data_IF_304948877854
#
_entry.id   IF_304948877854
#
_cell.length_a   1.000
_cell.length_b   1.000
_cell.length_c   1.000
_cell.angle_alpha   90.00
_cell.angle_beta   90.00
_cell.angle_gamma   90.00
#
_symmetry.space_group_name_H-M   'P 1'
#
loop_
_entity.id
_entity.type
_entity.pdbx_description
1 polymer ?
#
# COMPACT_ATOMS: atom_id res chain seq x y z
N UNK A 1 4.11 -19.36 -28.56
CA UNK A 1 5.30 -18.38 -27.70
C UNK A 1 6.20 -19.06 -28.76
N UNK A 2 7.18 -18.07 -29.31
CA UNK A 2 8.31 -18.57 -30.57
C UNK A 2 9.06 -18.27 -29.53
N UNK A 3 10.39 -19.53 -28.66
CA UNK A 3 11.64 -19.48 -28.20
C UNK A 3 12.82 -19.19 -29.35
N UNK A 4 12.46 -18.20 -30.09
CA UNK A 4 13.46 -16.92 -30.39
C UNK A 4 14.70 -17.24 -29.98
N UNK A 5 15.90 -17.46 -30.55
CA UNK A 5 17.41 -17.54 -29.77
C UNK A 5 17.01 -16.24 -29.09
N UNK A 6 17.15 -16.36 -27.44
CA UNK A 6 17.80 -15.02 -26.47
C UNK A 6 19.38 -14.69 -27.04
N UNK A 7 19.72 -13.44 -27.27
CA UNK A 7 20.74 -12.72 -27.20
C UNK A 7 21.66 -12.04 -26.21
N UNK A 8 20.43 -10.90 -26.62
CA UNK A 8 20.55 -9.54 -25.55
C UNK A 8 19.30 -9.50 -24.05
N UNK A 9 19.67 -10.10 -23.25
CA UNK A 9 18.50 -10.46 -22.03
C UNK A 9 19.18 -9.19 -20.85
N UNK A 10 17.97 -8.81 -20.47
CA UNK A 10 18.48 -8.09 -18.94
C UNK A 10 17.08 -8.33 -18.04
N UNK A 11 16.96 -8.48 -16.56
CA UNK A 11 15.92 -8.31 -15.82
C UNK A 11 15.84 -6.98 -15.53
N UNK A 12 14.05 -7.12 -14.80
CA UNK A 12 13.66 -6.20 -14.02
C UNK A 12 13.56 -6.66 -12.74
N UNK A 13 13.53 -5.92 -12.02
CA UNK A 13 13.29 -6.62 -11.55
C UNK A 13 11.85 -5.50 -10.13
N UNK A 14 10.98 -6.11 -9.78
CA UNK A 14 9.75 -5.19 -8.92
C UNK A 14 9.50 -5.92 -7.95
N UNK A 15 9.61 -4.85 -6.86
CA UNK A 15 9.15 -5.28 -5.49
C UNK A 15 8.63 -3.69 -4.69
N UNK A 16 7.26 -4.17 -4.26
CA UNK A 16 6.45 -3.01 -3.77
C UNK A 16 5.93 -1.84 -5.14
N UNK A 17 6.56 -0.85 -4.15
CA UNK A 17 6.36 0.31 -5.66
C UNK A 17 7.65 0.87 -6.13
N UNK A 18 8.58 -0.11 -6.23
CA UNK A 18 9.70 -0.01 -6.93
C UNK A 18 10.01 -1.00 -8.12
N UNK A 19 10.92 -0.63 -9.12
CA UNK A 19 11.43 -1.14 -9.99
C UNK A 19 12.84 -1.34 -10.50
N UNK A 20 13.65 -1.59 -10.84
CA UNK A 20 15.08 -1.46 -11.08
C UNK A 20 15.49 -2.35 -12.46
N UNK A 21 16.73 -2.30 -13.12
CA UNK A 21 16.76 -2.94 -14.35
C UNK A 21 18.26 -3.41 -14.26
N UNK A 22 18.61 -4.81 -14.46
CA UNK A 22 19.66 -4.77 -14.27
C UNK A 22 20.83 -4.37 -16.16
N UNK A 23 21.46 -4.77 -16.25
CA UNK A 23 22.70 -4.19 -17.67
C UNK A 23 21.89 -4.94 -18.43
N UNK A 24 22.31 -5.05 -19.74
CA UNK A 24 21.98 -5.88 -20.91
C UNK A 24 23.47 -6.48 -21.02
N UNK A 25 22.61 -7.98 -21.09
CA UNK A 25 24.19 -9.13 -21.54
C UNK A 25 24.31 -8.97 -22.94
N UNK A 26 25.64 -8.43 -23.35
CA UNK A 26 25.49 -8.47 -24.58
C UNK A 26 26.04 -9.82 -25.68
N UNK A 27 26.04 -10.69 -24.81
CA UNK A 27 26.42 -12.02 -25.49
C UNK A 27 25.86 -13.18 -24.57
N UNK A 28 24.76 -13.44 -24.80
CA UNK A 28 24.14 -14.94 -23.32
C UNK A 28 24.81 -16.13 -23.74
N UNK A 29 24.69 -16.21 -25.08
CA UNK A 29 25.73 -17.49 -25.30
C UNK A 29 27.09 -17.77 -25.49
N UNK A 30 27.46 -16.49 -24.85
CA UNK A 30 29.07 -16.77 -25.21
C UNK A 30 29.80 -16.52 -23.08
N UNK A 31 28.59 -15.52 -22.75
CA UNK A 31 28.74 -15.20 -21.41
C UNK A 31 26.96 -14.70 -20.88
N UNK A 32 26.67 -15.86 -20.42
CA UNK A 32 25.37 -15.35 -19.48
C UNK A 32 25.31 -14.39 -18.28
N UNK A 33 26.22 -14.16 -17.99
CA UNK A 33 26.40 -13.40 -16.68
C UNK A 33 26.17 -11.51 -16.49
N UNK A 34 25.55 -10.98 -15.86
CA UNK A 34 25.64 -9.57 -15.59
C UNK A 34 26.91 -8.87 -15.17
N UNK A 35 27.09 -8.08 -15.61
CA UNK A 35 28.44 -7.34 -15.50
C UNK A 35 28.58 -6.61 -14.35
N UNK A 36 27.11 -5.90 -13.50
CA UNK A 36 26.72 -5.62 -12.68
C UNK A 36 25.79 -6.45 -11.83
N UNK A 37 26.54 -7.62 -10.83
CA UNK A 37 25.13 -8.71 -10.63
C UNK A 37 24.76 -8.32 -9.09
N UNK A 38 25.05 -6.77 -8.37
CA UNK A 38 24.28 -6.28 -7.17
C UNK A 38 23.54 -5.32 -8.13
N UNK A 39 22.14 -5.46 -7.45
CA UNK A 39 21.34 -3.92 -8.11
C UNK A 39 20.60 -3.28 -6.37
N UNK A 40 20.56 -2.11 -6.55
CA UNK A 40 20.15 -1.46 -5.30
C UNK A 40 19.14 -0.86 -5.53
N UNK A 41 17.80 -0.63 -4.87
CA UNK A 41 16.79 -1.00 -4.46
C UNK A 41 16.78 0.25 -3.27
N UNK A 42 16.78 1.66 -3.76
CA UNK A 42 16.32 2.52 -1.98
C UNK A 42 15.06 2.22 -1.74
N UNK A 43 15.17 2.94 -0.77
CA UNK A 43 13.88 3.14 0.13
C UNK A 43 12.38 2.42 -0.52
N UNK A 44 12.70 1.05 -0.20
CA UNK A 44 11.25 0.40 -0.99
C UNK A 44 10.42 0.09 0.30
N UNK A 45 9.10 0.67 -0.06
CA UNK A 45 8.24 0.79 0.73
C UNK A 45 7.52 -0.50 1.31
N UNK A 46 7.28 -0.92 2.20
CA UNK A 46 6.75 -2.62 2.33
C UNK A 46 5.95 -2.65 4.14
N UNK A 47 4.86 -3.60 3.84
CA UNK A 47 4.32 -3.42 4.93
C UNK A 47 5.10 -3.96 6.59
N UNK A 48 4.36 -3.95 7.64
CA UNK A 48 6.02 -4.20 8.81
C UNK A 48 5.43 -5.74 8.65
N UNK A 49 4.63 -6.30 8.67
CA UNK A 49 4.96 -7.90 8.34
C UNK A 49 4.74 -7.99 7.06
N UNK A 50 6.01 -9.13 6.65
CA UNK A 50 6.34 -9.51 5.22
C UNK A 50 5.34 -10.32 4.71
N UNK A 51 4.38 -11.08 5.13
CA UNK A 51 3.27 -11.79 4.80
C UNK A 51 2.36 -11.62 4.30
N UNK A 52 2.32 -9.83 4.58
CA UNK A 52 1.49 -9.60 3.57
C UNK A 52 2.42 -8.60 2.38
N UNK A 53 3.62 -8.75 2.44
CA UNK A 53 4.24 -7.94 1.22
C UNK A 53 4.16 -8.61 -0.32
N UNK A 54 4.00 -7.34 -1.40
CA UNK A 54 3.95 -8.34 -2.48
C UNK A 54 5.42 -8.98 -2.79
N UNK A 55 4.68 -9.84 -3.67
CA UNK A 55 5.88 -10.57 -4.37
C UNK A 55 7.25 -9.88 -5.02
N UNK A 56 8.17 -10.47 -4.81
CA UNK A 56 9.18 -10.00 -5.56
C UNK A 56 9.41 -10.66 -6.97
N UNK A 57 9.20 -9.95 -7.91
CA UNK A 57 9.03 -10.45 -9.52
C UNK A 57 10.23 -10.35 -10.01
N UNK A 58 10.94 -11.28 -10.91
CA UNK A 58 11.72 -11.06 -11.56
C UNK A 58 11.15 -11.24 -13.04
N UNK A 59 11.22 -9.80 -14.34
CA UNK A 59 10.59 -10.02 -15.56
C UNK A 59 11.97 -10.05 -16.30
N UNK A 60 12.00 -11.03 -17.35
CA UNK A 60 13.17 -11.38 -17.93
C UNK A 60 12.93 -10.38 -19.67
N UNK A 61 13.82 -9.59 -20.03
CA UNK A 61 13.27 -9.21 -21.79
C UNK A 61 14.57 -9.33 -22.48
N UNK A 62 14.46 -9.40 -23.97
CA UNK A 62 15.76 -9.70 -24.92
C UNK A 62 15.80 -7.88 -25.03
N UNK A 63 16.56 -7.68 -25.51
CA UNK A 63 16.87 -6.22 -26.15
C UNK A 63 17.46 -6.80 -27.58
N UNK A 64 16.72 -5.63 -28.49
CA UNK A 64 16.30 -6.56 -29.72
C UNK A 64 16.97 -5.11 -31.00
N UNK A 65 17.28 -5.37 -31.95
CA UNK A 65 17.30 -4.15 -32.84
C UNK A 65 16.00 -3.35 -32.72
N UNK A 66 16.46 -2.15 -33.07
CA UNK A 66 15.45 -0.98 -33.21
C UNK A 66 14.39 -0.91 -31.42
N UNK A 67 15.07 -1.02 -30.49
CA UNK A 67 14.84 -0.97 -29.37
C UNK A 67 13.86 -1.55 -28.91
N UNK A 68 13.19 -2.89 -29.37
CA UNK A 68 12.83 -3.60 -29.22
C UNK A 68 12.51 -4.49 -27.68
N UNK A 69 11.86 -4.75 -27.01
CA UNK A 69 12.36 -5.49 -25.70
C UNK A 69 11.21 -6.02 -25.46
N UNK A 70 11.08 -7.39 -26.30
CA UNK A 70 9.86 -8.24 -25.93
C UNK A 70 10.38 -9.42 -24.48
N UNK A 71 9.01 -9.29 -23.43
CA UNK A 71 9.44 -10.10 -22.44
C UNK A 71 9.45 -11.71 -22.99
N UNK A 72 10.64 -11.93 -22.50
CA UNK A 72 11.00 -13.68 -22.46
C UNK A 72 9.98 -14.27 -21.16
N UNK A 73 10.21 -13.93 -20.13
CA UNK A 73 9.44 -14.83 -19.06
C UNK A 73 9.65 -14.46 -17.75
N UNK A 74 9.18 -14.86 -16.83
CA UNK A 74 8.80 -14.26 -15.59
C UNK A 74 9.57 -15.00 -14.47
N UNK A 75 10.08 -14.86 -13.21
CA UNK A 75 10.06 -15.19 -11.80
C UNK A 75 9.71 -14.73 -10.84
N UNK A 76 8.58 -15.52 -10.35
CA UNK A 76 8.01 -14.47 -8.53
C UNK A 76 8.85 -15.47 -7.60
N UNK A 77 9.09 -14.78 -6.58
CA UNK A 77 9.67 -14.78 -5.64
C UNK A 77 8.86 -14.69 -4.23
N UNK A 78 7.48 -15.59 -4.23
CA UNK A 78 6.58 -15.11 -3.14
C UNK A 78 6.60 -14.81 -1.90
N UNK A 79 7.68 -15.71 -1.49
CA UNK A 79 8.15 -15.37 0.53
C UNK A 79 9.55 -14.86 -0.04
N UNK A 80 10.13 -13.54 0.10
CA UNK A 80 10.91 -12.90 -0.07
C UNK A 80 12.02 -12.96 1.19
N UNK A 81 11.16 -12.92 2.22
CA UNK A 81 11.23 -12.59 3.64
C UNK A 81 12.59 -13.65 4.16
N UNK A 82 12.68 -14.95 4.02
CA UNK A 82 13.56 -15.82 3.81
C UNK A 82 14.84 -15.67 2.96
N UNK A 83 14.94 -14.64 2.30
CA UNK A 83 16.20 -14.38 2.13
C UNK A 83 17.18 -13.28 2.79
N UNK A 84 16.44 -12.41 3.56
CA UNK A 84 16.58 -11.29 4.14
C UNK A 84 17.99 -11.56 5.26
N UNK A 85 18.56 -10.91 4.87
CA UNK A 85 19.90 -11.53 6.13
C UNK A 85 19.93 -10.48 6.80
N UNK A 86 19.82 -9.29 7.04
CA UNK A 86 19.67 -7.72 7.20
C UNK A 86 18.47 -6.98 7.26
N UNK A 87 17.10 -7.46 8.07
CA UNK A 87 16.52 -6.15 8.67
C UNK A 87 16.63 -4.74 8.23
N UNK A 88 15.79 -4.14 7.32
CA UNK A 88 15.76 -2.65 7.76
C UNK A 88 15.26 -1.77 8.53
N UNK A 89 15.84 -0.95 9.45
CA UNK A 89 15.66 -0.33 10.07
C UNK A 89 14.14 -0.17 10.11
N UNK A 90 13.32 0.08 11.45
CA UNK A 90 12.16 0.01 11.25
C UNK A 90 12.17 1.42 11.42
N UNK A 91 11.17 2.55 10.62
CA UNK A 91 10.95 3.69 10.96
C UNK A 91 9.88 3.60 12.37
N UNK A 92 9.97 3.77 12.92
CA UNK A 92 8.45 3.97 14.10
C UNK A 92 7.52 4.92 13.33
N UNK A 93 6.43 4.14 12.94
CA UNK A 93 5.47 5.06 12.76
C UNK A 93 5.50 6.38 14.04
N UNK A 94 5.41 7.50 13.66
CA UNK A 94 4.85 8.49 14.18
C UNK A 94 3.09 8.40 14.92
N UNK A 95 3.42 7.87 16.33
CA UNK A 95 1.97 7.50 16.92
C UNK A 95 1.55 8.56 17.51
N UNK A 96 2.22 10.12 17.09
CA UNK A 96 1.41 11.25 17.40
C UNK A 96 -0.17 11.39 16.58
N UNK A 97 0.40 10.65 15.23
CA UNK A 97 -1.29 11.22 14.22
C UNK A 97 -2.66 10.35 14.77
N UNK A 98 -2.45 9.17 15.42
CA UNK A 98 -2.93 8.19 16.01
C UNK A 98 -3.99 8.68 16.96
N UNK A 99 -3.31 9.40 18.13
CA UNK A 99 -3.83 9.94 19.33
C UNK A 99 -4.01 11.21 18.94
N UNK A 100 -4.33 11.96 17.97
CA UNK A 100 -5.40 12.70 17.83
C UNK A 100 -6.67 12.45 17.07
N UNK A 101 -6.80 11.10 16.34
CA UNK A 101 -8.22 10.73 16.17
C UNK A 101 -8.90 10.33 17.38
N UNK A 102 -8.11 9.43 18.89
CA UNK A 102 -8.52 9.16 19.89
C UNK A 102 -8.89 10.35 20.04
N UNK A 103 -8.71 11.54 20.35
CA UNK A 103 -9.19 12.27 20.84
C UNK A 103 -10.22 12.80 20.38
N UNK A 104 -10.38 12.62 19.12
CA UNK A 104 -11.72 13.10 18.58
C UNK A 104 -12.74 12.51 18.61
N UNK A 105 -12.69 11.18 18.70
CA UNK A 105 -13.27 10.12 19.28
C UNK A 105 -13.74 10.02 20.72
N UNK A 106 -13.23 10.19 21.51
CA UNK A 106 -13.63 10.08 22.90
C UNK A 106 -14.45 11.69 23.14
N UNK A 107 -14.24 13.02 22.36
CA UNK A 107 -15.07 13.70 22.23
C UNK A 107 -16.29 13.13 21.88
N UNK A 108 -16.20 13.05 20.60
CA UNK A 108 -17.50 13.07 19.73
C UNK A 108 -18.37 11.48 20.69
N UNK A 109 -17.77 10.92 21.86
CA UNK A 109 -18.49 9.79 22.47
C UNK A 109 -19.19 10.37 23.76
N UNK A 110 -18.50 11.68 23.72
CA UNK A 110 -18.53 12.31 24.79
C UNK A 110 -20.11 13.19 24.89
N UNK A 111 -20.10 13.58 23.61
CA UNK A 111 -20.85 14.47 23.19
C UNK A 111 -22.44 13.82 23.21
N UNK A 112 -22.25 12.63 22.48
CA UNK A 112 -23.14 11.82 22.55
C UNK A 112 -24.22 11.31 23.75
N UNK A 113 -22.86 11.22 24.12
CA UNK A 113 -23.74 10.81 25.81
C UNK A 113 -24.22 11.70 26.42
N UNK A 114 -23.93 12.79 26.84
CA UNK A 114 -25.02 14.50 27.16
C UNK A 114 -26.00 14.25 26.07
N UNK A 115 -26.02 14.41 24.89
CA UNK A 115 -27.58 14.53 24.20
C UNK A 115 -28.36 13.52 24.45
N UNK A 116 -27.99 12.03 24.89
CA UNK A 116 -28.94 11.17 24.97
C UNK A 116 -29.40 11.62 26.71
N UNK A 117 -28.93 12.26 27.62
CA UNK A 117 -29.74 12.61 29.07
C UNK A 117 -30.52 13.90 29.13
N UNK A 118 -30.24 14.50 27.74
CA UNK A 118 -30.85 16.27 27.72
C UNK A 118 -32.47 15.41 27.55
N UNK A 119 -32.78 14.53 26.54
CA UNK A 119 -34.49 14.44 26.40
C UNK A 119 -34.84 12.97 26.46
N UNK A 120 -35.29 12.55 27.40
CA UNK A 120 -35.37 11.60 27.90
C UNK A 120 -36.98 11.93 28.61
N UNK A 121 -37.42 12.50 27.52
CA UNK A 121 -39.49 12.03 27.37
C UNK A 121 -39.88 11.20 25.78
N UNK A 122 -39.48 10.30 25.94
CA UNK A 122 -40.35 9.73 24.76
C UNK A 122 -39.62 9.83 23.75
N UNK A 123 -38.94 8.41 23.20
CA UNK A 123 -39.33 7.43 21.91
C UNK A 123 -38.23 6.64 21.73
N UNK A 124 -38.73 5.22 22.12
CA UNK A 124 -37.66 4.01 22.15
C UNK A 124 -37.66 4.13 20.15
N UNK A 125 -36.60 3.86 20.23
CA UNK A 125 -36.34 2.93 18.41
C UNK A 125 -34.96 2.27 18.79
N UNK A 126 -34.35 1.27 18.98
CA UNK A 126 -33.39 0.36 18.98
C UNK A 126 -31.99 1.68 18.91
N UNK A 127 -31.27 1.68 19.46
CA UNK A 127 -29.45 2.18 19.68
C UNK A 127 -29.22 2.97 18.22
N UNK A 128 -29.78 4.10 18.24
CA UNK A 128 -29.42 5.05 17.03
C UNK A 128 -30.44 6.54 17.37
N UNK A 129 -29.67 7.11 18.70
CA UNK A 129 -30.30 8.23 18.94
C UNK A 129 -30.31 9.71 17.81
N UNK A 130 -29.09 9.18 17.09
CA UNK A 130 -28.92 10.29 16.22
C UNK A 130 -28.70 9.52 15.02
N UNK A 131 -29.44 9.46 13.56
CA UNK A 131 -28.66 9.11 12.31
C UNK A 131 -27.50 10.12 12.10
N UNK A 132 -26.60 9.18 11.09
CA UNK A 132 -25.07 9.88 10.88
C UNK A 132 -25.49 11.16 9.63
N UNK A 133 -26.15 10.79 8.77
CA UNK A 133 -27.20 12.20 8.11
C UNK A 133 -27.30 13.11 8.76
N UNK A 134 -27.92 13.27 10.03
CA UNK A 134 -27.96 14.23 11.21
C UNK A 134 -26.66 15.03 11.48
N UNK A 135 -25.26 13.91 11.88
CA UNK A 135 -24.20 14.96 12.38
C UNK A 135 -23.73 15.41 10.81
N UNK A 136 -23.47 15.00 9.70
CA UNK A 136 -22.83 15.26 8.36
C UNK A 136 -23.40 16.51 7.83
N UNK A 137 -24.91 16.72 8.44
CA UNK A 137 -25.61 17.72 8.07
C UNK A 137 -25.12 18.82 8.95
N UNK A 138 -24.97 18.64 10.32
CA UNK A 138 -24.88 19.55 11.39
C UNK A 138 -23.17 19.92 11.04
N UNK A 139 -21.96 19.29 10.79
CA UNK A 139 -21.12 19.41 10.45
C UNK A 139 -20.49 20.31 9.75
N UNK A 140 -21.64 20.18 8.22
CA UNK A 140 -21.09 21.23 7.09
C UNK A 140 -22.31 22.63 7.10
N UNK A 141 -23.12 22.27 8.32
CA UNK A 141 -23.37 24.07 9.12
C UNK A 141 -25.04 24.17 8.62
N UNK A 142 -25.29 22.89 7.94
CA UNK A 142 -27.48 22.74 7.45
C UNK A 142 -28.00 22.01 8.47
N UNK A 143 -27.91 22.98 9.60
CA UNK A 143 -29.10 22.35 10.50
C UNK A 143 -30.41 22.24 10.59
N UNK A 144 -31.05 22.74 9.11
CA UNK A 144 -32.30 22.37 8.87
C UNK A 144 -32.58 20.59 8.56
N UNK A 145 -31.70 20.52 8.08
CA UNK A 145 -31.22 18.81 7.36
C UNK A 145 -30.98 17.68 9.14
N UNK A 146 -30.11 18.35 10.06
CA UNK A 146 -30.22 17.86 11.02
C UNK A 146 -30.95 17.40 12.56
N UNK A 147 -32.00 17.10 12.07
CA UNK A 147 -33.38 17.00 13.35
C UNK A 147 -32.67 15.97 14.66
N UNK A 148 -32.45 16.51 15.72
CA UNK A 148 -31.86 16.05 16.88
C UNK A 148 -30.64 16.93 17.07
N UNK A 149 -30.33 17.57 16.57
CA UNK A 149 -28.85 18.22 16.50
C UNK A 149 -29.76 20.05 16.68
N UNK A 150 -30.08 20.14 17.20
CA UNK A 150 -30.58 21.63 17.69
C UNK A 150 -29.37 22.44 18.52
N UNK A 151 -29.37 23.43 18.11
CA UNK A 151 -28.23 24.53 18.75
C UNK A 151 -28.41 24.68 20.46
#
# INVERSE_FOLDING_TARGET
MQLSSVRNPFVEIRIGDKIARSDVIEDAKRNPNFKRPLIILNKVQLPVHFYYAPPLTFNLYDRRSFGREPHIGICIVPDFAKYIKKLPERTKQDNSSWQKYDEILDFEEANEKRMTRADFEGYFFDNYLIDWWSKYYSSIGESEKAPGFAK
#
